data_IF_807295207000
#
_entry.id   IF_807295207000
#
_cell.length_a   1.000
_cell.length_b   1.000
_cell.length_c   1.000
_cell.angle_alpha   90.00
_cell.angle_beta   90.00
_cell.angle_gamma   90.00
#
_symmetry.space_group_name_H-M   'P 1'
#
loop_
_entity.id
_entity.type
_entity.pdbx_description
1 polymer ?
#
# COMPACT_ATOMS: atom_id res chain seq x y z
N UNK A 1 -8.22 -2.44 -7.69
CA UNK A 1 -10.04 -2.58 -8.20
C UNK A 1 -10.57 -4.03 -9.42
N UNK A 2 -10.85 -4.69 -9.03
CA UNK A 2 -11.26 -5.69 -9.65
C UNK A 2 -12.38 -5.56 -11.03
N UNK A 3 -11.77 -6.45 -11.80
CA UNK A 3 -12.88 -5.83 -13.13
C UNK A 3 -14.09 -7.09 -12.50
N UNK A 4 -14.78 -6.97 -13.89
CA UNK A 4 -16.06 -7.91 -13.94
C UNK A 4 -15.92 -9.43 -14.32
N UNK A 5 -14.66 -9.83 -14.75
CA UNK A 5 -14.52 -10.88 -15.34
C UNK A 5 -13.52 -11.47 -13.72
N UNK A 6 -13.52 -10.76 -13.02
CA UNK A 6 -12.71 -11.48 -11.70
C UNK A 6 -13.25 -12.94 -10.84
N UNK A 7 -12.86 -13.95 -11.07
CA UNK A 7 -11.62 -14.06 -10.56
C UNK A 7 -10.54 -14.74 -12.06
N UNK A 8 -10.91 -14.91 -13.04
CA UNK A 8 -10.85 -15.02 -14.65
C UNK A 8 -9.68 -14.19 -15.72
N UNK A 9 -9.78 -12.60 -14.81
CA UNK A 9 -9.00 -11.77 -14.77
C UNK A 9 -8.52 -11.61 -13.53
N UNK A 10 -7.10 -10.77 -13.86
CA UNK A 10 -6.73 -10.52 -12.11
C UNK A 10 -7.09 -8.79 -12.19
N UNK A 11 -6.92 -7.98 -10.84
CA UNK A 11 -7.03 -6.66 -10.60
C UNK A 11 -6.00 -5.81 -10.90
N UNK A 12 -6.23 -4.50 -10.66
CA UNK A 12 -5.51 -3.27 -10.28
C UNK A 12 -5.31 -3.20 -9.46
N UNK A 13 -3.83 -2.84 -8.90
CA UNK A 13 -3.26 -3.06 -7.70
C UNK A 13 -2.51 -0.83 -7.49
N UNK A 14 -3.42 -0.26 -6.85
CA UNK A 14 -2.77 0.98 -6.32
C UNK A 14 -2.59 1.15 -5.49
N UNK A 15 -0.97 2.02 -5.09
CA UNK A 15 -1.03 2.59 -3.70
C UNK A 15 -1.26 4.00 -3.57
N UNK A 16 -2.14 4.34 -2.03
CA UNK A 16 -2.52 5.70 -1.94
C UNK A 16 -2.04 6.09 -1.01
N UNK A 17 -1.49 6.11 -0.14
CA UNK A 17 -0.68 5.70 1.29
C UNK A 17 1.01 6.03 0.98
N UNK A 18 1.53 7.81 0.43
CA UNK A 18 2.87 7.71 0.00
C UNK A 18 3.77 6.53 1.43
N UNK A 19 4.74 5.63 0.10
CA UNK A 19 5.50 4.66 0.73
C UNK A 19 7.09 5.10 0.00
N UNK A 20 7.12 5.62 -0.66
CA UNK A 20 8.56 5.95 -1.34
C UNK A 20 9.11 4.61 -2.41
N UNK A 21 8.37 3.74 -2.20
CA UNK A 21 8.27 2.39 -3.35
C UNK A 21 7.53 2.56 -4.82
N UNK A 22 6.65 2.88 -4.20
CA UNK A 22 5.43 2.87 -5.54
C UNK A 22 4.47 4.60 -5.68
N UNK A 23 4.54 4.68 -6.81
CA UNK A 23 3.49 5.96 -7.14
C UNK A 23 2.51 6.11 -6.44
N UNK A 24 1.74 7.16 -5.46
CA UNK A 24 0.62 7.22 -5.11
C UNK A 24 -0.13 6.73 -6.58
N UNK A 25 -1.64 6.67 -6.43
CA UNK A 25 -2.41 6.72 -7.26
C UNK A 25 -1.73 5.93 -8.85
N UNK A 26 -1.40 5.63 -8.99
CA UNK A 26 -0.78 4.90 -10.43
C UNK A 26 -1.02 3.24 -10.04
N UNK A 27 -1.32 3.01 -11.29
CA UNK A 27 -1.56 1.52 -11.67
C UNK A 27 -0.13 0.50 -11.48
N UNK A 28 -0.19 -0.31 -10.98
CA UNK A 28 1.44 -1.47 -10.31
C UNK A 28 1.42 -2.11 -11.60
N UNK A 29 2.28 -2.42 -12.34
CA UNK A 29 2.92 -3.61 -13.10
C UNK A 29 3.52 -5.02 -12.18
N UNK A 30 2.50 -5.72 -11.76
CA UNK A 30 3.14 -7.10 -11.32
C UNK A 30 2.40 -8.15 -11.76
N UNK A 31 3.09 -9.20 -11.17
CA UNK A 31 2.90 -10.56 -11.87
C UNK A 31 1.56 -11.39 -11.28
N UNK A 32 1.18 -10.36 -10.23
CA UNK A 32 -0.32 -10.67 -9.92
C UNK A 32 -1.40 -9.51 -9.67
N UNK A 33 -0.37 -8.55 -11.57
CA UNK A 33 -1.89 -7.45 -11.63
C UNK A 33 -1.90 -7.55 -12.90
N UNK A 34 -3.31 -6.76 -13.28
CA UNK A 34 -3.89 -6.78 -14.71
C UNK A 34 -2.65 -6.20 -16.07
N UNK A 35 -1.40 -6.23 -15.70
CA UNK A 35 -0.75 -6.42 -16.96
C UNK A 35 -0.02 -7.94 -17.13
N UNK A 36 -0.26 -8.81 -16.55
CA UNK A 36 0.34 -10.01 -16.53
C UNK A 36 -1.26 -11.01 -16.39
N UNK A 37 -1.91 -11.06 -17.52
CA UNK A 37 -3.32 -12.25 -17.95
C UNK A 37 -2.42 -13.73 -18.20
N UNK A 38 -1.33 -13.74 -18.53
CA UNK A 38 -0.41 -15.07 -18.72
C UNK A 38 -0.26 -15.64 -17.78
N UNK A 39 0.41 -14.45 -16.55
CA UNK A 39 0.74 -15.42 -15.19
C UNK A 39 -0.41 -15.16 -14.62
N UNK A 40 -1.24 -15.22 -14.10
CA UNK A 40 -2.69 -14.80 -13.73
C UNK A 40 -3.10 -16.16 -13.40
N UNK A 41 -3.25 -16.45 -11.96
CA UNK A 41 -3.79 -17.74 -11.10
C UNK A 41 -5.57 -17.32 -10.99
N UNK A 42 -6.58 -17.99 -11.49
CA UNK A 42 -7.69 -17.68 -10.70
C UNK A 42 -7.91 -18.29 -9.41
N UNK A 43 -7.12 -19.28 -8.91
CA UNK A 43 -7.10 -19.43 -7.59
C UNK A 43 -6.48 -18.76 -6.47
N UNK A 44 -5.97 -17.86 -6.93
CA UNK A 44 -5.15 -16.66 -5.87
C UNK A 44 -6.23 -16.20 -5.27
N UNK A 45 -6.51 -16.22 -3.67
CA UNK A 45 -7.00 -15.67 -2.94
C UNK A 45 -6.61 -13.98 -3.17
N UNK A 46 -7.70 -13.42 -2.31
CA UNK A 46 -7.41 -11.84 -2.50
C UNK A 46 -5.80 -11.92 -1.09
N UNK A 47 -5.80 -12.56 -0.21
CA UNK A 47 -4.78 -12.74 0.70
C UNK A 47 -3.48 -12.78 -0.37
N UNK A 48 -3.64 -13.85 -0.90
CA UNK A 48 -2.42 -14.09 -1.79
C UNK A 48 -2.04 -13.03 -2.41
N UNK A 49 -2.80 -12.19 -3.16
CA UNK A 49 -2.45 -11.18 -3.77
C UNK A 49 -2.06 -10.14 -2.60
N UNK A 50 -2.52 -9.90 -1.63
CA UNK A 50 -1.87 -9.12 -0.66
C UNK A 50 -0.41 -9.18 -0.42
N UNK A 51 -0.17 -10.99 0.01
CA UNK A 51 0.95 -11.32 0.46
C UNK A 51 1.82 -11.11 -0.55
N UNK A 52 1.41 -11.15 -2.26
CA UNK A 52 2.50 -10.66 -3.49
C UNK A 52 2.89 -9.75 -3.61
N UNK A 53 2.26 -8.64 -2.74
CA UNK A 53 2.09 -6.87 -2.76
C UNK A 53 3.32 -6.92 -2.33
N UNK A 54 3.19 -7.06 -1.15
CA UNK A 54 4.14 -6.76 0.23
C UNK A 54 5.28 -7.60 -0.41
N UNK A 55 5.84 -8.78 -0.92
CA UNK A 55 7.05 -9.20 -1.64
C UNK A 55 7.63 -8.22 -2.62
N UNK A 56 6.91 -7.69 -3.42
CA UNK A 56 7.50 -6.74 -4.22
C UNK A 56 7.18 -5.52 -3.70
N UNK A 57 6.89 -4.94 -2.67
CA UNK A 57 7.09 -4.04 -1.52
C UNK A 57 8.52 -4.09 -1.56
N UNK A 58 8.83 -4.89 -0.69
CA UNK A 58 10.73 -5.08 0.14
C UNK A 58 11.09 -5.40 -1.17
N UNK A 59 11.25 -5.43 -2.47
CA UNK A 59 11.87 -5.69 -3.47
C UNK A 59 12.66 -4.59 -3.87
N UNK A 60 13.72 -4.21 -4.56
CA UNK A 60 14.30 -3.64 -5.22
C UNK A 60 14.08 -2.98 -6.71
N UNK A 61 13.56 -4.51 -7.28
CA UNK A 61 12.82 -4.29 -8.87
C UNK A 61 12.22 -3.42 -9.17
N UNK A 62 12.50 -2.79 -10.57
CA UNK A 62 12.01 -1.61 -10.87
C UNK A 62 10.81 -2.39 -11.46
N UNK A 63 9.53 -1.41 -11.81
CA UNK A 63 8.40 -1.69 -12.50
C UNK A 63 7.70 -0.49 -12.58
N UNK A 64 6.47 -0.92 -13.39
CA UNK A 64 5.77 0.26 -13.79
C UNK A 64 4.78 0.59 -12.60
N UNK A 65 5.05 2.00 -12.44
CA UNK A 65 4.78 2.49 -10.99
C UNK A 65 5.37 2.72 -9.24
N UNK A 66 7.09 2.25 -10.07
CA UNK A 66 7.76 2.05 -8.99
C UNK A 66 7.86 3.42 -9.02
N UNK A 67 8.82 3.93 -7.91
CA UNK A 67 10.01 5.28 -7.97
C UNK A 67 11.12 4.64 -7.24
N UNK A 68 12.11 5.27 -6.99
CA UNK A 68 13.81 5.71 -6.55
C UNK A 68 13.60 6.63 -5.36
N UNK A 69 13.54 6.36 -3.96
CA UNK A 69 13.64 6.76 -3.09
C UNK A 69 14.85 6.67 -2.15
N UNK A 70 15.50 7.61 -1.11
CA UNK A 70 16.38 7.50 -0.46
C UNK A 70 15.73 6.09 1.02
N UNK A 71 16.09 5.39 1.53
CA UNK A 71 15.94 5.06 2.66
C UNK A 71 15.35 5.43 4.12
N UNK A 72 16.26 6.92 3.76
CA UNK A 72 15.60 7.98 4.58
C UNK A 72 14.16 8.45 4.59
N UNK A 73 13.98 8.74 3.21
CA UNK A 73 12.41 9.13 2.18
C UNK A 73 11.65 8.11 3.07
N UNK A 74 12.09 6.96 2.91
CA UNK A 74 10.89 6.05 3.22
C UNK A 74 10.97 5.93 4.94
N UNK A 75 11.63 6.17 5.51
CA UNK A 75 11.71 6.12 6.93
C UNK A 75 10.37 7.52 7.56
N UNK A 76 11.11 7.94 6.56
CA UNK A 76 10.01 9.78 7.00
C UNK A 76 8.41 9.46 6.60
N UNK A 77 8.38 8.88 5.52
CA UNK A 77 7.21 8.98 4.91
C UNK A 77 6.38 7.38 5.85
N UNK A 78 7.17 6.47 6.24
CA UNK A 78 6.35 5.64 7.10
C UNK A 78 5.88 6.41 8.57
N UNK A 79 6.68 7.37 9.00
CA UNK A 79 6.21 7.97 9.98
C UNK A 79 5.36 9.15 9.80
N UNK A 80 4.70 9.74 8.91
CA UNK A 80 4.29 10.90 8.57
C UNK A 80 2.52 9.34 7.98
N UNK A 81 2.68 8.78 7.36
CA UNK A 81 2.15 7.96 6.85
C UNK A 81 0.52 7.30 7.92
N UNK A 82 0.79 8.03 8.79
CA UNK A 82 -0.42 8.03 9.74
C UNK A 82 -1.00 8.85 9.86
N UNK A 83 -0.66 9.62 9.87
CA UNK A 83 -1.35 11.12 9.77
C UNK A 83 -1.90 11.59 8.44
N UNK A 84 -1.29 11.08 7.53
CA UNK A 84 -2.12 10.96 6.52
C UNK A 84 -3.28 10.05 5.86
N UNK A 85 -2.72 8.73 6.34
CA UNK A 85 -4.22 7.71 6.55
C UNK A 85 -5.80 8.62 7.37
N UNK A 86 -5.01 9.05 8.47
CA UNK A 86 -5.90 9.95 9.48
C UNK A 86 -6.91 11.08 8.95
N UNK A 87 -6.40 11.80 8.02
CA UNK A 87 -7.16 12.48 7.43
C UNK A 87 -8.00 11.92 5.97
N UNK A 88 -7.88 10.65 6.15
CA UNK A 88 -9.13 10.13 4.77
C UNK A 88 -10.04 9.43 5.28
N UNK A 89 -11.13 9.60 5.27
CA UNK A 89 -12.48 9.62 5.99
C UNK A 89 -12.80 8.30 5.18
N UNK A 90 -12.38 7.58 4.14
CA UNK A 90 -12.35 6.39 3.58
C UNK A 90 -11.47 5.42 4.34
N UNK A 91 -10.80 5.47 4.58
CA UNK A 91 -10.00 4.71 5.38
C UNK A 91 -10.26 4.83 7.19
N UNK A 92 -10.69 6.21 7.33
CA UNK A 92 -10.77 5.85 9.54
C UNK A 92 -12.53 4.97 9.08
N UNK A 93 -13.51 5.16 8.28
CA UNK A 93 -14.79 4.16 7.89
C UNK A 93 -14.38 2.76 7.95
N UNK A 94 -13.30 2.45 6.97
CA UNK A 94 -13.31 1.21 6.51
C UNK A 94 -12.23 0.24 7.86
N UNK A 95 -11.60 1.17 8.10
CA UNK A 95 -10.41 0.42 9.40
C UNK A 95 -10.49 0.96 10.82
N UNK A 96 -11.33 1.10 11.43
CA UNK A 96 -11.64 1.94 12.88
C UNK A 96 -10.78 1.56 13.88
N UNK A 97 -10.65 -0.17 13.93
CA UNK A 97 -9.00 -0.39 14.73
C UNK A 97 -7.85 0.07 14.43
N UNK A 98 -7.91 0.45 13.67
CA UNK A 98 -6.41 0.50 13.23
C UNK A 98 -6.39 2.54 13.52
N UNK A 99 -7.56 3.28 13.44
CA UNK A 99 -7.56 4.51 13.83
C UNK A 99 -7.18 4.31 15.39
N UNK A 100 -8.14 3.13 16.12
CA UNK A 100 -8.33 3.57 17.88
C UNK A 100 -6.40 3.37 17.68
N UNK A 101 -5.73 2.36 17.39
CA UNK A 101 -4.65 2.06 17.94
C UNK A 101 -3.55 3.23 17.52
N UNK A 102 -3.80 3.95 16.47
CA UNK A 102 -3.09 5.40 15.94
C UNK A 102 -3.38 6.44 16.89
N UNK A 103 -4.40 6.76 17.47
CA UNK A 103 -4.63 7.73 18.05
C UNK A 103 -4.13 7.47 19.84
N UNK A 104 -4.34 5.81 19.93
CA UNK A 104 -3.91 5.21 21.16
C UNK A 104 -2.31 5.64 21.31
N UNK A 105 -1.34 5.16 20.06
CA UNK A 105 -0.38 4.91 20.33
C UNK A 105 0.21 6.67 19.94
N UNK A 106 -0.46 7.81 19.36
CA UNK A 106 -0.16 9.20 19.57
C UNK A 106 -0.29 9.70 20.88
N UNK A 107 -1.42 9.35 21.69
CA UNK A 107 -1.25 9.80 23.08
C UNK A 107 -0.44 9.23 24.30
N UNK A 108 -0.01 8.15 23.49
CA UNK A 108 0.93 7.78 24.53
C UNK A 108 2.59 8.36 23.84
N UNK A 109 2.55 9.12 22.63
CA UNK A 109 4.12 9.65 22.30
C UNK A 109 3.44 11.04 23.02
N UNK A 110 3.41 11.60 23.70
CA UNK A 110 3.35 13.29 23.78
C UNK A 110 4.60 13.62 23.77
N UNK A 111 5.04 14.54 23.11
CA UNK A 111 6.75 15.11 23.07
C UNK A 111 7.52 14.59 22.62
N UNK A 112 7.51 14.69 21.15
CA UNK A 112 8.73 14.37 20.34
C UNK A 112 8.63 15.74 19.27
N UNK A 113 8.28 16.92 19.83
CA UNK A 113 8.48 18.26 18.27
C UNK A 113 8.36 19.51 19.91
N UNK A 114 9.61 19.42 20.49
CA UNK A 114 10.40 20.61 21.15
C UNK A 114 11.61 20.10 21.00
N UNK A 115 12.46 20.76 20.16
CA UNK A 115 13.57 20.77 20.03
C UNK A 115 13.98 21.08 18.34
#
# INVERSE_FOLDING_TARGET
>A
MFPAEFPFKPPSILMITPSGRFKCNTRLCLSISDFHPDSWNPAWSVATILTGLLSFMVEKNPTLGSIDTTDREKRQLARESLEFNLKDQVFCELFPELVDVSTCARERAPNQKAL
#
